data_IF_108931388541
#
_entry.id   IF_108931388541
#
_cell.length_a   1.000
_cell.length_b   1.000
_cell.length_c   1.000
_cell.angle_alpha   90.00
_cell.angle_beta   90.00
_cell.angle_gamma   90.00
#
_symmetry.space_group_name_H-M   'P 1'
#
loop_
_entity.id
_entity.type
_entity.pdbx_description
1 polymer ?
#
# COMPACT_ATOMS: atom_id res chain seq x y z
N UNK A 1 7.84 -25.86 -4.03
CA UNK A 1 8.21 -24.93 -4.77
C UNK A 1 8.13 -23.59 -3.71
N UNK A 2 8.70 -22.58 -4.18
CA UNK A 2 8.37 -21.69 -3.56
C UNK A 2 6.91 -21.02 -3.93
N UNK A 3 6.18 -20.76 -3.31
CA UNK A 3 4.79 -19.29 -4.10
C UNK A 3 5.77 -17.82 -3.70
N UNK A 4 6.37 -17.77 -4.66
CA UNK A 4 6.41 -16.16 -4.65
C UNK A 4 5.57 -14.97 -5.12
N UNK A 5 5.02 -14.07 -4.15
CA UNK A 5 4.35 -12.97 -4.08
C UNK A 5 4.73 -11.86 -4.41
N UNK A 6 4.58 -11.06 -5.28
CA UNK A 6 4.69 -9.60 -5.81
C UNK A 6 3.97 -8.74 -4.68
N UNK A 7 4.62 -8.20 -3.91
CA UNK A 7 3.72 -7.40 -2.80
C UNK A 7 4.27 -6.07 -3.38
N UNK A 8 3.12 -4.68 -3.07
CA UNK A 8 3.79 -3.65 -3.45
C UNK A 8 2.61 -2.61 -2.16
N UNK A 9 3.12 -1.69 -1.41
CA UNK A 9 2.38 -1.18 -0.52
C UNK A 9 1.94 0.75 -1.54
N UNK A 10 0.86 1.57 -1.34
CA UNK A 10 0.43 2.71 -1.19
C UNK A 10 0.58 3.23 -0.02
N UNK A 11 0.97 4.20 0.46
CA UNK A 11 0.90 5.26 1.38
C UNK A 11 0.30 6.50 2.13
N UNK A 12 -0.80 6.40 2.06
CA UNK A 12 -0.99 8.02 2.07
C UNK A 12 -0.49 8.91 3.18
N UNK A 13 -0.04 9.47 3.32
CA UNK A 13 0.64 10.32 4.37
C UNK A 13 0.19 11.67 4.23
N UNK A 14 0.31 13.22 4.83
CA UNK A 14 -0.62 14.59 5.55
C UNK A 14 0.68 14.90 3.84
N UNK A 15 1.44 14.66 3.18
CA UNK A 15 2.48 15.54 2.22
C UNK A 15 1.63 14.81 0.92
N UNK A 16 0.77 13.50 0.71
CA UNK A 16 0.52 12.73 -0.22
C UNK A 16 0.66 11.08 -0.22
N UNK A 17 0.72 10.62 -1.29
CA UNK A 17 0.74 9.18 -1.59
C UNK A 17 1.94 9.29 -2.08
N UNK A 18 2.85 7.62 -1.01
CA UNK A 18 3.89 7.38 -1.52
C UNK A 18 3.99 6.01 -1.60
N UNK A 19 4.58 5.16 -3.11
CA UNK A 19 4.52 4.05 -3.55
C UNK A 19 5.83 3.62 -2.70
N UNK A 20 5.79 2.16 -2.00
CA UNK A 20 6.71 1.38 -1.86
C UNK A 20 7.06 0.54 -3.39
N UNK A 21 8.66 -0.02 -2.91
CA UNK A 21 9.08 -0.87 -3.67
C UNK A 21 8.01 -2.02 -4.10
N UNK A 22 8.25 -2.55 -5.07
CA UNK A 22 7.57 -3.83 -5.14
C UNK A 22 8.12 -5.06 -4.68
N UNK A 23 8.49 -5.91 -3.82
CA UNK A 23 9.00 -6.86 -3.29
C UNK A 23 8.51 -8.09 -2.84
N UNK A 24 9.38 -8.89 -2.50
CA UNK A 24 8.43 -10.90 -2.59
C UNK A 24 7.67 -10.75 -0.81
N UNK A 25 8.27 -10.04 -0.38
CA UNK A 25 7.66 -10.53 0.72
C UNK A 25 7.16 -9.17 1.70
N UNK A 26 5.99 -8.94 2.42
CA UNK A 26 5.13 -7.75 3.35
C UNK A 26 6.09 -7.65 4.20
N UNK A 27 7.28 -8.58 4.88
CA UNK A 27 8.05 -7.98 6.06
C UNK A 27 9.24 -6.89 5.22
N UNK A 28 9.50 -7.08 3.75
CA UNK A 28 10.50 -6.18 2.89
C UNK A 28 9.62 -4.72 3.29
N UNK A 29 8.42 -5.26 2.44
CA UNK A 29 7.64 -3.90 2.34
C UNK A 29 7.61 -2.76 3.58
N UNK A 30 7.12 -3.43 4.31
CA UNK A 30 7.01 -2.41 5.77
C UNK A 30 8.40 -1.69 5.94
N UNK A 31 9.04 -2.04 5.55
CA UNK A 31 11.36 -1.72 6.05
C UNK A 31 11.12 -0.02 4.98
N UNK A 32 10.26 -0.30 3.81
CA UNK A 32 10.07 1.15 3.34
C UNK A 32 8.91 2.07 3.76
N UNK A 33 8.05 1.38 4.42
CA UNK A 33 6.79 2.53 5.30
C UNK A 33 6.86 3.67 5.86
N UNK A 34 6.42 4.76 5.40
CA UNK A 34 6.74 6.31 6.33
C UNK A 34 6.37 5.98 7.57
N UNK A 35 7.31 6.62 8.49
CA UNK A 35 6.24 6.50 9.86
C UNK A 35 5.29 7.33 9.89
N UNK A 36 5.09 8.62 9.18
CA UNK A 36 3.94 9.68 8.81
C UNK A 36 2.24 8.92 8.27
N UNK A 37 2.30 7.34 8.15
CA UNK A 37 1.49 6.93 7.23
C UNK A 37 -0.08 6.98 8.01
N UNK A 38 -1.00 7.26 7.04
CA UNK A 38 -2.21 7.56 7.62
C UNK A 38 -3.07 6.34 7.51
N UNK A 39 -2.91 5.96 6.13
CA UNK A 39 -3.31 4.62 5.04
C UNK A 39 -2.60 4.14 4.50
N UNK A 40 -2.68 2.94 4.67
CA UNK A 40 -1.70 1.87 3.68
C UNK A 40 -2.71 1.22 2.89
N UNK A 41 -2.34 1.07 1.80
CA UNK A 41 -2.76 0.09 0.50
C UNK A 41 -2.09 -0.80 -0.16
N UNK A 42 -2.56 -1.91 0.00
CA UNK A 42 -1.83 -3.39 0.09
C UNK A 42 -1.90 -4.17 -1.10
N UNK A 43 -1.01 -4.00 -2.07
CA UNK A 43 -1.16 -4.15 -3.08
C UNK A 43 -0.58 -5.57 -3.43
N UNK A 44 -1.20 -7.05 -3.61
CA UNK A 44 -0.01 -7.93 -3.91
C UNK A 44 -0.55 -9.34 -4.81
N UNK A 45 -0.20 -10.18 -5.41
CA UNK A 45 -0.83 -11.20 -6.52
C UNK A 45 0.75 -12.44 -6.64
N UNK A 46 -0.18 -13.68 -6.72
CA UNK A 46 0.81 -14.15 -7.24
C UNK A 46 1.59 -14.06 -8.09
N UNK A 47 3.53 -14.09 -8.27
CA UNK A 47 4.06 -13.92 -9.23
C UNK A 47 4.54 -15.22 -9.81
N UNK A 48 3.69 -16.58 -9.83
CA UNK A 48 3.93 -17.54 -10.74
C UNK A 48 2.63 -17.77 -11.60
N UNK A 49 1.81 -17.17 -11.44
CA UNK A 49 0.26 -17.04 -11.83
C UNK A 49 0.11 -15.08 -12.39
N UNK A 50 0.60 -15.66 -14.05
CA UNK A 50 0.97 -13.68 -14.43
C UNK A 50 -0.56 -13.38 -14.40
N UNK A 51 -1.73 -14.17 -14.52
CA UNK A 51 -3.12 -13.67 -14.59
C UNK A 51 -4.32 -13.73 -13.12
N UNK A 52 -3.00 -14.47 -12.27
CA UNK A 52 -3.08 -14.14 -10.42
C UNK A 52 -3.95 -12.29 -10.36
N UNK A 53 -5.31 -12.40 -9.78
CA UNK A 53 -5.66 -11.40 -9.40
C UNK A 53 -5.25 -10.85 -8.62
N UNK A 54 -5.06 -9.57 -8.99
CA UNK A 54 -4.37 -8.32 -7.48
C UNK A 54 -5.17 -8.24 -6.53
N UNK A 55 -5.04 -8.56 -5.37
CA UNK A 55 -5.44 -8.47 -4.00
C UNK A 55 -4.97 -6.99 -3.12
N UNK A 56 -6.42 -6.23 -2.93
CA UNK A 56 -5.76 -5.07 -2.35
C UNK A 56 -6.95 -5.25 -1.08
N UNK A 57 -5.78 -4.85 -0.34
CA UNK A 57 -6.29 -4.39 0.89
C UNK A 57 -6.14 -2.84 1.41
N UNK A 58 -7.01 -2.15 2.56
CA UNK A 58 -6.69 -0.89 3.00
C UNK A 58 -6.35 -1.01 4.20
N UNK A 59 -5.68 -0.39 4.99
CA UNK A 59 -4.92 -0.55 6.46
C UNK A 59 -4.75 0.61 7.01
N UNK A 60 -5.80 1.22 7.99
CA UNK A 60 -5.59 2.08 8.56
C UNK A 60 -4.63 2.17 9.84
N UNK A 61 -3.49 3.36 9.66
CA UNK A 61 -2.56 3.19 10.50
C UNK A 61 -2.48 4.47 11.26
N UNK A 62 -3.01 5.61 10.66
CA UNK A 62 -3.56 6.77 11.54
C UNK A 62 -4.84 6.22 12.61
N UNK A 63 -4.90 6.55 14.41
CA UNK A 63 -6.40 6.21 14.98
C UNK A 63 -6.97 7.92 14.52
N UNK A 64 -6.58 8.99 13.87
CA UNK A 64 -6.94 9.75 13.39
C UNK A 64 -8.14 9.75 12.41
N UNK A 65 -9.08 9.82 12.61
CA UNK A 65 -9.76 8.93 10.77
C UNK A 65 -10.47 10.54 10.27
N UNK A 66 -10.15 11.61 10.74
CA UNK A 66 -10.24 13.15 10.14
C UNK A 66 -9.11 13.39 9.54
N UNK A 67 -8.07 13.03 10.13
CA UNK A 67 -6.73 13.18 9.22
C UNK A 67 -6.62 12.67 8.33
N UNK A 68 -7.07 11.35 8.08
CA UNK A 68 -7.39 10.26 6.91
C UNK A 68 -8.42 10.98 5.79
N UNK A 69 -9.57 11.16 6.14
CA UNK A 69 -10.45 11.71 5.21
C UNK A 69 -9.98 13.19 5.02
N UNK A 70 -9.44 13.87 5.41
CA UNK A 70 -9.01 15.42 4.88
C UNK A 70 -7.45 15.14 4.06
N UNK A 71 -7.17 14.07 3.91
CA UNK A 71 -5.70 13.78 3.35
C UNK A 71 -6.18 12.94 2.00
N UNK A 72 -7.62 12.05 2.09
CA UNK A 72 -7.77 11.66 1.32
C UNK A 72 -8.89 12.51 0.12
N UNK A 73 -9.62 13.56 0.76
CA UNK A 73 -9.66 14.92 -0.07
C UNK A 73 -9.41 15.33 -0.54
N UNK A 74 -7.89 15.72 0.05
CA UNK A 74 -6.66 16.45 -0.91
C UNK A 74 -6.37 15.76 -1.81
N UNK A 75 -6.40 14.15 -1.65
CA UNK A 75 -5.06 13.86 -2.34
C UNK A 75 -6.11 12.86 -3.55
N UNK A 76 -7.31 12.79 -3.77
CA UNK A 76 -7.75 11.58 -4.13
C UNK A 76 -7.58 10.40 -3.75
N UNK A 77 -8.28 9.48 -4.85
CA UNK A 77 -8.03 7.86 -4.61
C UNK A 77 -6.27 7.54 -5.01
N UNK A 78 -5.85 6.29 -4.55
CA UNK A 78 -4.55 6.26 -4.89
C UNK A 78 -4.39 6.57 -6.53
N UNK A 79 -2.98 6.82 -6.55
CA UNK A 79 -2.38 6.59 -8.50
C UNK A 79 -2.59 5.59 -8.59
N UNK A 80 -3.26 5.61 -10.08
CA UNK A 80 -2.96 4.27 -10.91
C UNK A 80 -1.61 4.15 -11.63
N UNK A 81 -1.48 2.78 -11.26
CA UNK A 81 -0.14 2.28 -11.55
C UNK A 81 0.15 2.32 -13.67
#
# INVERSE_FOLDING_TARGET
MSCSIRWTEWNLTAAGWIRGPTVDSPGEARQHRPAETLLTLIGWRLAIEPDAKLIVSEVFRSPDTDAVADAMAKYGPKPKD
#
